data_IF_001006211464
#
_entry.id   IF_001006211464
#
_cell.length_a   1.000
_cell.length_b   1.000
_cell.length_c   1.000
_cell.angle_alpha   90.00
_cell.angle_beta   90.00
_cell.angle_gamma   90.00
#
_symmetry.space_group_name_H-M   'P 1'
#
loop_
_entity.id
_entity.type
_entity.pdbx_description
1 polymer ?
#
# COMPACT_ATOMS: atom_id res chain seq x y z
N UNK A 1 -12.31 -3.00 -16.81
CA UNK A 1 -11.05 -1.84 -15.61
C UNK A 1 -11.64 -2.02 -14.21
N UNK A 2 -11.17 -2.73 -13.14
CA UNK A 2 -11.85 -1.94 -11.96
C UNK A 2 -11.21 -0.95 -10.92
N UNK A 3 -11.89 -0.09 -11.38
CA UNK A 3 -11.68 1.22 -10.62
C UNK A 3 -11.89 0.64 -9.49
N UNK A 4 -10.97 0.17 -8.13
CA UNK A 4 -11.38 0.87 -7.02
C UNK A 4 -11.38 2.51 -6.61
N UNK A 5 -11.34 3.33 -7.33
CA UNK A 5 -11.26 4.71 -7.51
C UNK A 5 -12.66 5.07 -6.81
N UNK A 6 -13.97 4.62 -6.26
CA UNK A 6 -15.18 4.98 -6.14
C UNK A 6 -15.59 4.02 -4.33
N UNK A 7 -15.08 3.24 -4.07
CA UNK A 7 -15.69 2.85 -2.72
C UNK A 7 -15.39 3.29 -1.68
N UNK A 8 -13.84 3.59 -1.55
CA UNK A 8 -13.08 3.93 -0.72
C UNK A 8 -12.91 5.33 0.17
N UNK A 9 -13.12 6.33 -1.09
CA UNK A 9 -13.13 7.74 -1.37
C UNK A 9 -14.63 8.12 -0.68
N UNK A 10 -15.57 7.51 -1.95
CA UNK A 10 -17.00 7.92 -1.64
C UNK A 10 -17.50 7.33 0.04
N UNK A 11 -17.17 6.79 0.30
CA UNK A 11 -17.72 6.28 2.14
C UNK A 11 -16.75 7.32 3.12
N UNK A 12 -15.54 7.71 2.67
CA UNK A 12 -14.55 7.96 3.86
C UNK A 12 -15.35 9.50 3.77
N UNK A 13 -15.67 10.14 2.38
CA UNK A 13 -15.21 11.79 2.22
C UNK A 13 -15.65 12.55 3.13
N UNK A 14 -16.94 12.09 4.32
CA UNK A 14 -17.01 13.03 5.41
C UNK A 14 -16.03 12.85 6.78
N UNK A 15 -15.75 11.69 7.05
CA UNK A 15 -14.84 11.71 8.17
C UNK A 15 -13.40 12.06 8.03
N UNK A 16 -13.38 13.52 8.61
CA UNK A 16 -12.63 14.08 9.34
C UNK A 16 -11.20 13.33 9.66
N UNK A 17 -11.85 12.13 10.57
CA UNK A 17 -10.43 11.53 11.48
C UNK A 17 -10.07 10.36 10.25
N UNK A 18 -9.88 10.54 8.95
CA UNK A 18 -9.88 9.48 8.23
C UNK A 18 -8.91 9.95 7.12
N UNK A 19 -7.58 9.35 7.15
CA UNK A 19 -6.45 9.95 6.21
C UNK A 19 -6.45 9.00 4.72
N UNK A 20 -7.02 8.84 4.11
CA UNK A 20 -6.63 7.78 2.93
C UNK A 20 -5.29 8.49 1.68
N UNK A 21 -4.81 7.63 1.39
CA UNK A 21 -3.31 7.54 0.26
C UNK A 21 -4.25 6.45 -0.54
N UNK A 22 -4.36 6.95 -2.18
CA UNK A 22 -4.14 5.90 -3.56
C UNK A 22 -3.04 6.28 -4.00
N UNK A 23 -1.84 5.66 -4.30
CA UNK A 23 -0.97 6.15 -5.24
C UNK A 23 -1.14 5.45 -6.71
N UNK A 24 -0.88 6.94 -6.98
CA UNK A 24 -1.23 7.20 -8.59
C UNK A 24 0.07 6.55 -9.91
N UNK A 25 0.94 7.10 -9.06
CA UNK A 25 2.75 7.62 -9.66
C UNK A 25 2.63 6.11 -11.04
N UNK A 26 3.43 6.75 -12.14
CA UNK A 26 3.34 5.70 -13.38
C UNK A 26 4.70 4.79 -13.41
N UNK A 27 5.62 4.94 -12.33
CA UNK A 27 6.44 3.83 -12.24
C UNK A 27 6.97 3.67 -10.62
N UNK A 28 7.36 2.78 -10.42
CA UNK A 28 8.34 2.39 -8.63
C UNK A 28 8.76 3.48 -8.37
N UNK A 29 9.65 3.88 -8.63
CA UNK A 29 10.52 4.89 -7.64
C UNK A 29 9.41 6.21 -7.37
N UNK A 30 8.16 6.69 -8.46
CA UNK A 30 7.92 7.57 -8.07
C UNK A 30 6.56 7.25 -7.01
N UNK A 31 6.20 6.20 -7.48
CA UNK A 31 5.16 4.94 -6.07
C UNK A 31 5.64 5.47 -4.71
N UNK A 32 7.04 4.71 -4.87
CA UNK A 32 7.10 4.72 -3.35
C UNK A 32 7.52 5.66 -2.54
N UNK A 33 7.99 6.96 -3.39
CA UNK A 33 7.85 8.48 -2.80
C UNK A 33 7.01 8.98 -2.73
N UNK A 34 6.05 8.97 -3.17
CA UNK A 34 4.69 9.20 -3.23
C UNK A 34 4.01 8.97 -1.63
N UNK A 35 4.35 7.30 -1.16
CA UNK A 35 4.19 6.60 -0.22
C UNK A 35 4.55 7.72 1.13
N UNK A 36 5.90 8.16 0.62
CA UNK A 36 6.99 8.12 1.75
C UNK A 36 6.66 10.14 2.19
N UNK A 37 6.18 10.43 1.16
CA UNK A 37 5.85 11.65 1.35
C UNK A 37 4.41 11.77 2.22
N UNK A 38 3.73 11.39 1.53
CA UNK A 38 2.12 11.24 2.04
C UNK A 38 2.39 10.71 4.03
N UNK A 39 3.60 10.07 4.16
CA UNK A 39 3.17 9.48 5.50
C UNK A 39 4.35 10.47 6.36
N UNK A 40 5.15 11.29 5.48
CA UNK A 40 6.05 12.49 6.41
C UNK A 40 5.17 12.93 6.91
N UNK A 41 4.17 14.27 6.41
CA UNK A 41 3.38 15.05 7.27
C UNK A 41 2.45 14.33 8.34
N UNK A 42 1.75 13.12 8.43
CA UNK A 42 1.32 12.73 9.04
C UNK A 42 2.08 12.54 10.74
N UNK A 43 1.46 13.56 11.65
CA UNK A 43 1.76 13.59 13.09
C UNK A 43 1.60 12.11 13.86
N UNK A 44 0.18 11.96 13.34
CA UNK A 44 -0.64 11.00 14.42
C UNK A 44 -1.46 10.22 13.69
N UNK A 45 -1.80 8.76 14.00
CA UNK A 45 -2.65 7.72 13.70
C UNK A 45 -3.10 6.96 14.68
N UNK A 46 -3.68 6.01 14.80
CA UNK A 46 -4.45 5.28 16.17
C UNK A 46 -3.94 3.75 15.62
N UNK A 47 -4.15 3.32 13.52
CA UNK A 47 -3.88 2.18 12.87
C UNK A 47 -3.92 2.95 11.37
N UNK A 48 -3.06 1.65 11.33
CA UNK A 48 -2.85 1.87 9.95
C UNK A 48 -3.29 0.45 9.21
N UNK A 49 -4.44 0.53 8.13
CA UNK A 49 -4.97 -0.47 7.49
C UNK A 49 -4.50 0.06 5.97
N UNK A 50 -4.15 -1.10 5.38
CA UNK A 50 -3.93 -1.58 3.91
C UNK A 50 -4.62 -2.44 2.56
N UNK A 51 -5.25 -1.72 1.76
CA UNK A 51 -5.51 -2.32 0.74
C UNK A 51 -4.66 -2.88 -0.17
N UNK A 52 -4.30 -4.29 -0.24
CA UNK A 52 -3.02 -5.01 -0.25
C UNK A 52 -3.16 -5.21 -2.17
N UNK A 53 -3.47 -4.79 -3.15
CA UNK A 53 -3.33 -5.38 -4.15
C UNK A 53 -1.77 -5.50 -4.59
N UNK A 54 -1.35 -6.56 -5.44
CA UNK A 54 -0.96 -6.96 -5.86
C UNK A 54 -0.79 -6.87 -7.52
N UNK A 55 -1.87 -6.26 -8.60
CA UNK A 55 -2.22 -6.21 -9.14
C UNK A 55 -1.20 -4.92 -10.07
N UNK A 56 -0.72 -4.33 -9.46
CA UNK A 56 0.56 -3.49 -10.22
C UNK A 56 2.12 -4.20 -9.87
N UNK A 57 2.23 -5.11 -10.46
CA UNK A 57 3.15 -6.41 -10.22
C UNK A 57 3.63 -5.89 -11.81
N UNK A 58 5.08 -6.12 -11.83
CA UNK A 58 4.92 -5.53 -13.61
C UNK A 58 4.43 -6.53 -14.63
N UNK A 59 4.55 -7.99 -14.40
CA UNK A 59 4.27 -9.52 -14.93
C UNK A 59 2.72 -9.36 -14.89
N UNK A 60 2.37 -8.13 -14.35
CA UNK A 60 0.80 -8.12 -14.42
C UNK A 60 -0.12 -6.62 -15.28
N UNK A 61 -0.28 -7.50 -16.17
CA UNK A 61 -0.74 -6.35 -16.80
C UNK A 61 0.01 -5.46 -17.51
N UNK A 62 1.69 -5.44 -17.43
CA UNK A 62 2.27 -4.68 -17.99
C UNK A 62 2.63 -2.98 -16.58
N UNK A 63 2.08 -3.62 -15.39
CA UNK A 63 2.69 -2.49 -14.82
C UNK A 63 4.03 -2.73 -14.19
N UNK A 64 3.86 -1.67 -12.51
CA UNK A 64 5.00 -0.67 -12.55
C UNK A 64 6.07 -1.50 -11.45
N UNK A 65 5.78 -2.38 -10.73
CA UNK A 65 6.63 -2.45 -9.23
C UNK A 65 6.86 -4.05 -9.46
N UNK A 66 8.15 -3.92 -8.83
CA UNK A 66 9.07 -5.34 -8.57
C UNK A 66 8.65 -6.13 -7.29
N UNK A 67 8.44 -7.64 -6.83
CA UNK A 67 8.54 -7.88 -5.84
C UNK A 67 9.34 -7.66 -4.88
N UNK A 68 10.46 -6.60 -5.08
CA UNK A 68 11.09 -6.10 -3.59
C UNK A 68 10.74 -4.79 -3.21
N UNK A 69 9.63 -4.28 -4.18
CA UNK A 69 9.03 -2.92 -4.33
C UNK A 69 7.94 -3.23 -3.09
N UNK A 70 7.23 -4.51 -3.03
CA UNK A 70 6.31 -4.49 -1.77
C UNK A 70 6.58 -4.91 -1.09
N UNK A 71 8.00 -5.57 -0.79
CA UNK A 71 9.35 -5.56 0.78
C UNK A 71 9.18 -4.36 1.00
N UNK A 72 9.70 -3.26 0.49
CA UNK A 72 9.95 -1.80 0.40
C UNK A 72 8.65 -1.09 1.34
N UNK A 73 7.11 -1.62 0.25
CA UNK A 73 5.91 -0.75 0.90
C UNK A 73 5.85 -1.45 2.09
N UNK A 74 5.45 -2.73 2.34
CA UNK A 74 5.73 -3.52 3.56
C UNK A 74 6.57 -2.55 4.90
N UNK A 75 7.81 -2.67 4.31
CA UNK A 75 8.41 -2.16 5.68
C UNK A 75 8.48 -0.37 6.19
N UNK A 76 8.10 0.47 4.89
CA UNK A 76 7.90 1.65 4.98
C UNK A 76 6.67 1.61 6.02
N UNK A 77 5.19 0.76 5.95
CA UNK A 77 4.23 1.00 6.78
C UNK A 77 4.56 0.53 8.26
N UNK A 78 5.12 -0.39 8.21
CA UNK A 78 6.09 -0.87 9.54
C UNK A 78 6.31 0.15 10.13
N UNK A 79 7.50 1.11 9.13
CA UNK A 79 8.44 1.68 10.15
C UNK A 79 7.91 2.90 10.28
N UNK A 80 6.88 3.98 9.37
CA UNK A 80 5.25 4.50 9.70
C UNK A 80 4.53 4.29 11.37
N UNK A 81 4.17 3.49 11.40
CA UNK A 81 3.76 2.84 12.59
C UNK A 81 4.60 3.14 13.67
N UNK A 82 5.64 2.07 13.69
CA UNK A 82 6.71 2.42 14.92
C UNK A 82 6.55 4.00 14.93
N UNK A 83 7.09 4.56 14.02
CA UNK A 83 7.25 6.98 14.20
C UNK A 83 6.05 6.88 15.09
N UNK A 84 4.64 6.38 15.03
CA UNK A 84 3.36 6.38 15.75
C UNK A 84 3.28 5.84 17.11
N UNK A 85 4.35 5.32 17.61
CA UNK A 85 4.24 5.03 19.14
C UNK A 85 3.42 3.52 19.48
N UNK A 86 3.28 3.08 18.11
CA UNK A 86 2.20 2.25 18.64
C UNK A 86 2.12 0.66 17.66
N UNK A 87 2.80 0.63 16.70
CA UNK A 87 2.80 -0.58 15.36
C UNK A 87 1.59 -1.01 14.99
N UNK A 88 0.74 -0.60 15.53
CA UNK A 88 -0.95 -1.16 15.00
C UNK A 88 -0.79 -1.48 13.58
N UNK A 89 -0.64 -2.01 12.86
CA UNK A 89 -1.27 -2.09 11.46
C UNK A 89 -2.04 -3.56 10.93
N UNK A 90 -2.86 -3.52 9.85
CA UNK A 90 -3.09 -4.48 9.05
C UNK A 90 -2.96 -4.35 7.72
N UNK A 91 -3.32 -5.50 6.99
CA UNK A 91 -3.31 -5.87 5.85
C UNK A 91 -4.46 -6.31 5.01
N UNK A 92 -5.16 -5.97 3.98
CA UNK A 92 -6.44 -7.07 3.85
C UNK A 92 -6.27 -7.14 2.26
N UNK A 93 -5.76 -8.66 1.59
CA UNK A 93 -5.37 -8.68 0.44
C UNK A 93 -6.68 -8.29 -0.72
N UNK A 94 -6.71 -7.67 -1.69
CA UNK A 94 -7.60 -7.24 -2.25
C UNK A 94 -7.06 -7.89 -4.11
N UNK A 95 -6.52 -7.14 -5.29
CA UNK A 95 -6.24 -7.60 -6.39
C UNK A 95 -4.93 -8.61 -6.18
N UNK A 96 -4.48 -8.97 -7.65
CA UNK A 96 -3.62 -9.52 -7.43
C UNK A 96 -3.71 -11.03 -8.94
N UNK A 97 -3.73 -10.45 -10.13
CA UNK A 97 -3.95 -11.60 -11.25
C UNK A 97 -2.59 -12.27 -11.96
N UNK A 98 -1.48 -12.02 -11.81
CA UNK A 98 -0.28 -12.91 -12.42
C UNK A 98 0.13 -13.73 -11.11
N UNK A 99 -0.55 -14.94 -11.09
CA UNK A 99 -0.91 -15.98 -10.39
C UNK A 99 0.85 -16.67 -10.36
N UNK A 100 1.37 -16.46 -11.06
CA UNK A 100 2.64 -17.11 -10.74
C UNK A 100 4.03 -16.58 -10.20
N UNK A 101 3.54 -15.66 -9.52
CA UNK A 101 4.49 -14.64 -8.97
C UNK A 101 3.60 -13.67 -7.40
N UNK A 102 2.36 -14.04 -7.44
CA UNK A 102 1.39 -13.68 -6.23
C UNK A 102 1.51 -13.88 -5.27
N UNK A 103 2.09 -15.26 -5.19
CA UNK A 103 2.49 -15.89 -3.80
C UNK A 103 4.14 -15.67 -3.08
N UNK A 104 4.55 -15.10 -4.24
CA UNK A 104 6.36 -14.41 -4.09
C UNK A 104 6.30 -13.05 -3.52
N UNK A 105 5.32 -11.87 -4.20
CA UNK A 105 5.08 -10.74 -3.92
C UNK A 105 4.07 -10.55 -2.77
N UNK A 106 3.06 -11.23 -2.54
CA UNK A 106 2.13 -10.89 -0.77
C UNK A 106 3.47 -11.51 -0.02
N UNK A 107 3.98 -12.60 0.03
CA UNK A 107 5.33 -12.88 0.74
C UNK A 107 6.31 -11.76 1.23
N UNK A 108 6.78 -10.96 -0.47
CA UNK A 108 7.65 -10.09 0.23
C UNK A 108 7.47 -9.00 0.83
N UNK A 109 6.06 -9.17 0.79
CA UNK A 109 4.98 -7.43 1.41
C UNK A 109 5.04 -7.84 2.74
N UNK A 110 4.35 -9.27 3.20
CA UNK A 110 4.22 -9.81 4.71
C UNK A 110 5.98 -9.46 4.93
N UNK A 111 7.12 -9.85 4.73
CA UNK A 111 8.20 -9.63 5.18
C UNK A 111 8.75 -8.81 5.85
N UNK A 112 8.21 -7.23 4.74
CA UNK A 112 8.60 -6.03 5.42
C UNK A 112 7.78 -5.77 6.08
N UNK A 113 6.39 -5.95 6.08
CA UNK A 113 4.92 -5.74 7.11
C UNK A 113 5.40 -6.42 8.49
N UNK A 114 5.90 -7.59 8.55
CA UNK A 114 5.97 -7.64 9.71
C UNK A 114 7.18 -7.38 11.09
#
# INVERSE_FOLDING_TARGET
>A
MHTQEMGTLDVHSEWKDVKVLNPMAGNNKDYIKEIENYIHDIRYVDIVGVSAGFDSYKKDMGKKLTTFDFYLIGRLIKKFTKRMGHGRRFAILEGGYYLPDLGKNVLAFCQGFE
#
